data_IF_700168455961
#
_entry.id   IF_700168455961
#
_cell.length_a   1.000
_cell.length_b   1.000
_cell.length_c   1.000
_cell.angle_alpha   90.00
_cell.angle_beta   90.00
_cell.angle_gamma   90.00
#
_symmetry.space_group_name_H-M   'P 1'
#
loop_
_entity.id
_entity.type
_entity.pdbx_description
1 polymer ?
#
# COMPACT_ATOMS: atom_id res chain seq x y z
N UNK A 1 7.80 -5.64 -6.14
CA UNK A 1 8.26 -4.40 -6.09
C UNK A 1 9.70 -4.15 -6.82
N UNK A 2 10.19 -3.52 -7.01
CA UNK A 2 11.74 -2.79 -7.53
C UNK A 2 12.10 -1.46 -6.65
N UNK A 3 13.32 -1.22 -5.84
CA UNK A 3 13.62 -0.24 -5.42
C UNK A 3 15.09 -0.14 -5.67
N UNK A 4 15.21 1.05 -6.04
CA UNK A 4 16.32 1.68 -6.50
C UNK A 4 17.52 1.51 -5.06
N UNK A 5 17.31 1.45 -4.07
CA UNK A 5 18.13 1.56 -2.76
C UNK A 5 18.33 0.10 -2.01
N UNK A 6 18.94 -0.68 -0.72
CA UNK A 6 18.87 -1.76 -0.58
C UNK A 6 17.89 -1.80 0.00
N UNK A 7 17.58 -0.55 1.00
CA UNK A 7 16.41 -0.37 2.21
C UNK A 7 15.86 0.59 2.10
N UNK A 8 14.35 0.49 2.31
CA UNK A 8 13.07 1.71 2.19
C UNK A 8 11.90 1.31 3.44
N UNK A 9 11.20 2.16 3.66
CA UNK A 9 10.04 1.96 4.03
C UNK A 9 8.83 3.02 3.11
N UNK A 10 7.48 2.44 3.39
CA UNK A 10 6.63 3.33 2.69
C UNK A 10 5.38 2.23 3.64
N UNK A 11 4.45 3.19 3.25
CA UNK A 11 3.33 2.98 3.70
C UNK A 11 1.65 2.63 3.03
N UNK A 12 1.06 1.95 2.81
CA UNK A 12 0.03 1.40 2.32
C UNK A 12 -0.93 1.98 3.21
N UNK A 13 -2.05 2.42 2.53
CA UNK A 13 -3.50 3.16 3.58
C UNK A 13 -4.58 3.21 2.46
N UNK A 14 -5.34 2.36 3.16
CA UNK A 14 -6.86 1.76 2.21
C UNK A 14 -8.14 3.19 2.41
N UNK A 15 -8.64 3.33 1.28
CA UNK A 15 -9.51 4.70 1.77
C UNK A 15 -10.74 4.00 1.40
N UNK A 16 -11.79 4.43 1.72
CA UNK A 16 -13.44 4.83 1.27
C UNK A 16 -13.45 5.93 0.57
N UNK A 17 -13.82 6.31 -0.77
CA UNK A 17 -14.14 7.13 -1.56
C UNK A 17 -15.36 7.36 -1.46
N UNK A 18 -16.19 8.61 -0.93
CA UNK A 18 -17.58 8.51 -1.50
C UNK A 18 -17.76 9.50 -2.85
N UNK A 19 -18.96 9.58 -3.48
CA UNK A 19 -18.81 9.58 -4.99
C UNK A 19 -18.26 11.49 -5.08
N UNK A 20 -18.19 12.14 -4.31
CA UNK A 20 -17.64 13.45 -4.08
C UNK A 20 -15.93 13.33 -3.77
N UNK A 21 -15.22 12.09 -4.58
CA UNK A 21 -14.05 12.33 -4.38
C UNK A 21 -13.44 12.51 -2.91
N UNK A 22 -14.09 12.45 -1.99
CA UNK A 22 -13.50 12.50 -0.28
C UNK A 22 -12.95 11.41 0.08
N UNK A 23 -11.70 11.17 0.51
CA UNK A 23 -11.43 9.64 0.99
C UNK A 23 -11.33 9.92 2.76
N UNK A 24 -11.47 9.05 3.40
CA UNK A 24 -11.70 8.29 4.63
C UNK A 24 -10.88 7.25 4.65
N UNK A 25 -10.16 7.38 5.81
CA UNK A 25 -9.13 6.49 6.21
C UNK A 25 -10.07 5.20 6.82
N UNK A 26 -9.79 3.78 6.12
CA UNK A 26 -10.61 2.85 6.39
C UNK A 26 -9.11 1.74 7.20
N UNK A 27 -8.04 1.75 6.93
CA UNK A 27 -6.74 0.82 7.27
C UNK A 27 -5.68 1.41 6.61
N UNK A 28 -4.42 1.07 7.52
CA UNK A 28 -3.36 1.15 7.19
C UNK A 28 -2.03 0.56 7.20
N UNK A 29 -0.86 -0.20 6.50
CA UNK A 29 0.11 -0.90 7.62
C UNK A 29 1.10 0.06 7.20
N UNK A 30 2.38 0.57 7.29
CA UNK A 30 3.51 0.85 6.98
C UNK A 30 4.79 -0.89 7.16
N UNK A 31 5.17 -0.55 5.60
CA UNK A 31 6.24 -1.81 5.31
C UNK A 31 7.41 -1.33 5.13
N UNK A 32 8.61 -2.07 6.07
CA UNK A 32 10.26 -2.23 5.75
C UNK A 32 10.66 -2.99 5.37
N UNK A 33 11.61 -2.40 4.54
CA UNK A 33 12.67 -3.60 3.92
C UNK A 33 14.19 -3.01 4.08
N UNK A 34 15.04 -4.30 4.15
CA UNK A 34 16.39 -3.92 4.10
C UNK A 34 16.98 -5.19 3.37
N UNK A 35 18.36 -4.71 3.06
CA UNK A 35 18.84 -6.16 2.35
C UNK A 35 18.22 -6.06 0.97
N UNK A 36 17.76 -5.64 0.46
CA UNK A 36 17.57 -5.80 -0.96
C UNK A 36 18.55 -5.74 -2.10
N UNK A 37 18.49 -5.83 -3.30
CA UNK A 37 19.27 -6.07 -4.28
C UNK A 37 18.91 -4.58 -5.30
N UNK A 38 19.28 -3.45 -5.65
CA UNK A 38 18.81 -2.03 -5.72
C UNK A 38 18.94 -2.91 -7.41
N UNK A 39 17.54 -2.31 -8.15
CA UNK A 39 17.30 -2.79 -8.97
C UNK A 39 16.28 -3.85 -9.34
N UNK A 40 16.78 -4.89 -8.79
CA UNK A 40 15.84 -6.49 -8.62
C UNK A 40 14.61 -6.76 -8.06
N UNK A 41 13.72 -6.48 -9.08
CA UNK A 41 12.11 -7.12 -7.70
C UNK A 41 11.97 -8.27 -6.95
N UNK A 42 11.39 -8.01 -6.14
CA UNK A 42 11.05 -8.74 -5.30
C UNK A 42 9.81 -8.66 -4.77
N UNK A 43 8.90 -9.62 -4.03
CA UNK A 43 7.46 -9.65 -3.92
C UNK A 43 7.18 -9.29 -2.60
N UNK A 44 6.04 -8.95 -2.41
CA UNK A 44 5.61 -8.01 -0.76
C UNK A 44 4.31 -8.81 -0.74
N UNK A 45 4.27 -9.23 0.69
CA UNK A 45 3.01 -9.78 1.54
C UNK A 45 2.60 -8.44 2.35
N UNK A 46 1.75 -7.75 2.35
CA UNK A 46 1.63 -6.94 3.30
C UNK A 46 0.19 -6.70 3.79
N UNK A 47 0.34 -7.23 4.93
CA UNK A 47 -1.33 -7.45 5.95
C UNK A 47 -1.04 -5.54 6.59
N UNK A 48 -2.51 -5.21 6.18
CA UNK A 48 -3.11 -4.10 6.59
C UNK A 48 -3.76 -4.10 7.61
N UNK A 49 -3.72 -3.30 9.18
CA UNK A 49 -4.23 -3.05 10.50
C UNK A 49 -5.67 -4.00 10.40
N UNK A 50 -6.35 -4.81 11.24
CA UNK A 50 -7.36 -5.10 10.91
C UNK A 50 -8.33 -4.16 11.54
N UNK A 51 -9.75 -4.21 10.37
CA UNK A 51 -10.36 -3.14 10.91
C UNK A 51 -12.24 -3.68 10.61
N UNK A 52 -13.16 -3.06 10.72
CA UNK A 52 -14.26 -3.61 10.49
C UNK A 52 -14.69 -2.32 9.83
N UNK A 53 -15.22 -2.33 8.77
CA UNK A 53 -16.03 -1.10 7.91
C UNK A 53 -16.62 -1.61 7.10
N UNK A 54 -17.97 -0.70 6.79
CA UNK A 54 -18.98 -0.93 5.56
C UNK A 54 -18.67 -0.24 4.81
N UNK A 55 -18.84 -0.25 3.79
CA UNK A 55 -18.27 0.55 2.63
C UNK A 55 -19.99 0.76 2.08
N UNK A 56 -20.48 2.21 1.77
CA UNK A 56 -21.70 2.86 1.60
C UNK A 56 -21.84 2.18 0.21
N UNK A 57 -22.80 2.02 0.09
CA UNK A 57 -23.40 2.04 -1.82
C UNK A 57 -23.09 3.33 -2.00
N UNK A 58 -22.32 2.94 -3.40
CA UNK A 58 -21.60 3.64 -4.42
C UNK A 58 -20.40 4.97 -4.04
N UNK A 59 -20.08 4.27 -2.96
CA UNK A 59 -18.58 4.32 -2.72
C UNK A 59 -17.82 3.24 -3.68
N UNK A 60 -15.82 3.58 -3.51
CA UNK A 60 -15.24 2.54 -3.99
C UNK A 60 -14.03 2.60 -3.00
N UNK A 61 -13.51 1.23 -2.97
CA UNK A 61 -12.39 1.19 -1.70
C UNK A 61 -10.99 1.82 -2.88
N UNK A 62 -9.94 2.49 -2.38
CA UNK A 62 -9.05 3.17 -3.18
C UNK A 62 -7.83 2.92 -2.31
N UNK A 63 -6.48 2.01 -2.65
CA UNK A 63 -5.53 2.17 -2.06
C UNK A 63 -4.26 3.16 -2.55
N UNK A 64 -3.43 3.90 -1.47
CA UNK A 64 -2.74 4.66 -1.51
C UNK A 64 -1.50 4.07 -1.39
N UNK A 65 -0.27 4.51 -1.79
CA UNK A 65 0.72 4.07 -1.39
C UNK A 65 1.55 5.09 -1.50
N UNK A 66 2.34 5.42 -0.18
CA UNK A 66 3.44 6.74 -0.12
C UNK A 66 4.69 5.98 0.60
N UNK A 67 5.69 6.75 0.07
CA UNK A 67 7.18 6.57 0.60
C UNK A 67 7.13 7.84 1.80
N UNK A 68 6.29 8.74 2.09
CA UNK A 68 7.07 9.73 3.08
C UNK A 68 5.31 10.43 3.70
N UNK A 69 5.28 9.61 4.66
CA UNK A 69 4.83 9.72 6.18
C UNK A 69 4.97 10.50 7.38
N UNK A 70 4.69 11.42 7.57
CA UNK A 70 4.48 11.86 8.84
C UNK A 70 4.41 11.54 10.32
N UNK A 71 3.93 10.56 10.31
CA UNK A 71 3.01 9.93 11.60
C UNK A 71 4.44 8.76 11.19
N UNK A 72 4.98 8.45 10.68
CA UNK A 72 5.65 7.10 10.56
C UNK A 72 6.89 7.22 10.38
N UNK A 73 8.25 6.32 11.40
CA UNK A 73 9.46 6.35 11.17
C UNK A 73 10.22 5.60 9.92
N UNK A 74 10.31 6.69 8.84
CA UNK A 74 10.39 6.18 8.01
C UNK A 74 12.40 6.40 7.96
N UNK A 75 12.96 4.96 7.06
CA UNK A 75 14.28 4.81 6.63
C UNK A 75 14.36 5.27 5.01
N UNK A 76 13.81 6.33 4.67
CA UNK A 76 14.72 6.40 3.10
C UNK A 76 15.06 7.29 2.67
N UNK A 77 16.37 7.06 1.92
CA UNK A 77 17.60 7.69 1.50
C UNK A 77 16.90 8.35 0.52
N UNK A 78 17.56 9.52 0.40
CA UNK A 78 17.18 11.09 -0.61
C UNK A 78 17.33 10.42 -1.97
N UNK A 79 15.91 10.89 -2.44
CA UNK A 79 16.02 10.34 -4.01
C UNK A 79 16.24 8.64 -4.09
N UNK A 80 15.40 8.34 -3.06
CA UNK A 80 15.34 6.61 -3.36
C UNK A 80 13.53 6.32 -4.41
N UNK A 81 13.48 5.62 -4.98
CA UNK A 81 12.73 5.35 -5.75
C UNK A 81 11.75 3.97 -5.85
N UNK A 82 10.53 3.50 -5.40
CA UNK A 82 10.02 2.61 -5.58
C UNK A 82 9.30 2.15 -6.73
N UNK A 83 8.93 0.78 -7.48
CA UNK A 83 8.28 0.78 -8.98
C UNK A 83 7.11 -0.23 -8.29
N UNK A 84 6.05 -0.35 -8.02
CA UNK A 84 4.78 -1.25 -8.58
C UNK A 84 4.88 -1.84 -9.65
N UNK A 85 4.70 -3.05 -10.23
CA UNK A 85 4.22 -3.68 -11.13
C UNK A 85 3.15 -4.18 -11.27
N UNK A 86 2.00 -4.40 -12.00
CA UNK A 86 1.03 -5.48 -12.21
C UNK A 86 0.85 -5.70 -13.43
N UNK A 87 1.09 -6.67 -14.19
CA UNK A 87 1.03 -7.31 -15.20
C UNK A 87 -0.25 -8.29 -15.19
N UNK A 88 -0.99 -8.76 -16.52
CA UNK A 88 -1.89 -9.97 -16.75
C UNK A 88 -1.49 -11.35 -16.43
N UNK A 89 -0.08 -11.51 -16.32
CA UNK A 89 0.73 -12.98 -16.19
C UNK A 89 1.16 -12.71 -14.44
N UNK A 90 1.21 -11.64 -14.19
CA UNK A 90 1.65 -11.22 -12.66
C UNK A 90 1.06 -10.29 -11.97
N UNK A 91 -0.48 -10.15 -11.40
CA UNK A 91 -1.39 -9.19 -11.08
C UNK A 91 -0.79 -8.78 -9.82
N UNK A 92 -0.76 -7.61 -9.19
CA UNK A 92 -0.71 -6.96 -7.97
C UNK A 92 -2.08 -6.82 -7.61
N UNK A 93 -2.22 -7.72 -6.29
CA UNK A 93 -4.03 -7.07 -5.73
C UNK A 93 -4.43 -7.01 -4.24
N UNK A 94 -5.38 -6.92 -3.99
CA UNK A 94 -5.34 -6.69 -2.23
C UNK A 94 -6.90 -7.28 -2.35
N UNK A 95 -6.52 -8.38 -1.31
CA UNK A 95 -7.46 -9.38 -0.78
C UNK A 95 -8.23 -8.43 0.69
N UNK A 96 -9.90 -8.68 0.28
CA UNK A 96 -10.60 -7.92 1.19
C UNK A 96 -11.36 -8.72 1.83
N UNK A 97 -11.69 -9.32 2.92
CA UNK A 97 -12.53 -10.38 3.66
C UNK A 97 -13.91 -9.88 4.01
N UNK A 98 -14.60 -10.09 3.09
CA UNK A 98 -16.32 -9.95 3.53
C UNK A 98 -16.84 -10.82 4.10
N UNK A 99 -18.47 -9.51 4.76
CA UNK A 99 -18.85 -10.97 6.28
C UNK A 99 -19.65 -11.61 4.60
N UNK A 100 -19.76 -12.87 5.02
CA UNK A 100 -21.04 -13.76 4.84
C UNK A 100 -21.99 -13.38 5.08
N UNK A 101 -23.45 -13.10 3.89
CA UNK A 101 -24.57 -12.88 3.93
C UNK A 101 -25.40 -13.29 5.05
#
# INVERSE_FOLDING_TARGET
MTANEESGTFVAYLHDEGPLGLGKLVSNAPYTFHGQTPGRPFPIDLELFSTAYDVPAGHRLTLVIDTVDPLSIEHNPTGSQLTFSSSPADPSYVSVPLREK
#
